data_IF_773182208537
#
_entry.id   IF_773182208537
#
_cell.length_a   1.000
_cell.length_b   1.000
_cell.length_c   1.000
_cell.angle_alpha   90.00
_cell.angle_beta   90.00
_cell.angle_gamma   90.00
#
_symmetry.space_group_name_H-M   'P 1'
#
loop_
_entity.id
_entity.type
_entity.pdbx_description
1 polymer ?
#
# COMPACT_ATOMS: atom_id res chain seq x y z
N UNK A 1 5.01 7.75 20.92
CA UNK A 1 3.62 7.48 20.35
C UNK A 1 3.94 6.81 18.66
N UNK A 2 3.51 5.80 18.56
CA UNK A 2 3.80 4.86 17.03
C UNK A 2 2.57 5.42 16.54
N UNK A 3 2.92 5.80 15.07
CA UNK A 3 2.08 6.32 14.25
C UNK A 3 1.57 5.21 13.19
N UNK A 4 0.77 4.32 12.99
CA UNK A 4 0.57 3.66 11.90
C UNK A 4 -0.25 3.75 11.13
N UNK A 5 -0.67 3.53 9.97
CA UNK A 5 -1.19 3.22 8.73
C UNK A 5 -1.74 1.82 8.58
N UNK A 6 -3.35 2.07 8.76
CA UNK A 6 -4.39 0.73 8.94
C UNK A 6 -4.27 0.69 7.66
N UNK A 7 -4.30 -0.57 7.25
CA UNK A 7 -4.65 -1.57 6.04
C UNK A 7 -5.69 -2.76 6.67
N UNK A 8 -7.35 -2.43 6.22
CA UNK A 8 -8.34 -3.10 6.23
C UNK A 8 -8.21 -4.29 5.23
N UNK A 9 -8.30 -5.54 5.87
CA UNK A 9 -8.48 -6.91 4.85
C UNK A 9 -9.74 -7.59 5.40
N UNK A 10 -10.23 -8.17 4.68
CA UNK A 10 -11.97 -8.97 5.09
C UNK A 10 -11.83 -9.94 5.37
N UNK A 11 -11.98 -10.59 6.41
CA UNK A 11 -12.60 -11.79 7.43
C UNK A 11 -12.51 -13.16 7.03
N UNK A 12 -13.03 -14.18 7.59
CA UNK A 12 -13.12 -14.39 8.65
C UNK A 12 -12.99 -15.97 10.08
N UNK A 13 -13.07 -15.52 10.78
CA UNK A 13 -13.41 -16.84 12.03
C UNK A 13 -11.66 -17.73 12.55
N UNK A 14 -12.16 -17.60 14.05
CA UNK A 14 -12.24 -18.47 15.26
C UNK A 14 -11.30 -18.16 16.32
N UNK A 15 -10.98 -17.57 17.08
CA UNK A 15 -11.05 -17.66 18.72
C UNK A 15 -9.61 -18.86 19.27
N UNK A 16 -8.97 -18.77 19.74
CA UNK A 16 -8.49 -19.07 21.60
C UNK A 16 -7.07 -17.67 21.97
N UNK A 17 -7.40 -18.32 23.39
CA UNK A 17 -6.71 -17.49 24.44
C UNK A 17 -5.46 -18.37 25.01
N UNK A 18 -4.27 -18.19 25.34
CA UNK A 18 -3.87 -18.20 26.55
C UNK A 18 -1.92 -17.45 26.85
N UNK A 19 -2.00 -17.17 27.97
CA UNK A 19 -1.15 -16.36 28.67
C UNK A 19 0.56 -16.74 28.43
N UNK A 20 1.50 -15.75 29.19
CA UNK A 20 2.88 -15.46 29.29
C UNK A 20 3.85 -16.72 29.56
N UNK A 21 4.73 -16.48 29.65
CA UNK A 21 5.79 -17.36 30.55
C UNK A 21 7.22 -16.42 29.82
N UNK A 22 7.60 -15.99 30.89
CA UNK A 22 9.56 -15.87 31.20
C UNK A 22 9.79 -17.02 31.57
N UNK A 23 11.26 -17.00 31.09
CA UNK A 23 12.69 -17.88 31.93
C UNK A 23 13.76 -17.52 31.32
N UNK A 24 14.72 -16.85 31.80
CA UNK A 24 16.04 -16.64 31.76
C UNK A 24 17.51 -17.95 31.83
N UNK A 25 18.65 -17.77 30.90
CA UNK A 25 19.83 -17.98 30.81
C UNK A 25 20.70 -17.21 30.64
N UNK A 26 21.56 -17.62 31.87
CA UNK A 26 22.74 -16.48 31.87
C UNK A 26 24.05 -16.77 31.21
N UNK A 27 25.16 -16.04 30.86
CA UNK A 27 25.52 -15.61 29.61
C UNK A 27 26.64 -16.47 29.61
N UNK A 28 26.82 -17.47 28.27
CA UNK A 28 28.33 -18.35 27.68
C UNK A 28 29.12 -16.51 27.16
N UNK A 29 30.33 -16.89 27.41
CA UNK A 29 31.35 -16.55 26.84
C UNK A 29 31.91 -16.33 25.53
N UNK A 30 32.79 -15.11 24.71
CA UNK A 30 33.07 -14.93 23.24
C UNK A 30 34.12 -15.48 22.86
N UNK A 31 33.99 -16.34 21.02
CA UNK A 31 34.84 -16.82 19.98
C UNK A 31 34.13 -17.21 19.10
N UNK A 32 33.02 -17.66 18.88
CA UNK A 32 32.10 -17.66 17.70
C UNK A 32 31.12 -17.18 16.99
N UNK A 33 31.09 -16.94 15.82
CA UNK A 33 29.62 -16.71 15.06
C UNK A 33 28.35 -16.38 16.51
N UNK A 34 27.73 -15.76 16.57
CA UNK A 34 26.56 -16.02 17.52
C UNK A 34 25.36 -17.14 16.79
N UNK A 35 25.01 -18.19 17.96
CA UNK A 35 24.34 -19.06 17.19
C UNK A 35 23.14 -18.74 16.14
N UNK A 36 23.16 -17.08 16.69
CA UNK A 36 22.18 -16.56 15.27
C UNK A 36 22.63 -16.69 13.59
N UNK A 37 23.69 -16.34 14.14
CA UNK A 37 24.71 -16.37 12.52
C UNK A 37 24.79 -17.52 12.04
N UNK A 38 24.93 -18.80 12.48
CA UNK A 38 25.12 -19.75 12.27
C UNK A 38 23.88 -20.51 11.50
N UNK A 39 22.90 -20.40 12.52
CA UNK A 39 21.40 -20.72 11.77
C UNK A 39 20.61 -19.72 10.27
N UNK A 40 21.15 -18.60 10.45
CA UNK A 40 21.00 -17.97 9.14
C UNK A 40 21.47 -18.83 7.95
N UNK A 41 22.77 -18.67 8.05
CA UNK A 41 23.44 -19.18 7.12
C UNK A 41 23.21 -20.67 6.05
N UNK A 42 22.54 -21.79 7.45
CA UNK A 42 21.72 -22.77 7.16
C UNK A 42 20.80 -22.56 6.04
N UNK A 43 19.48 -21.86 7.13
CA UNK A 43 18.27 -21.19 7.07
C UNK A 43 18.94 -20.75 5.04
N UNK A 44 19.48 -19.77 4.93
CA UNK A 44 19.48 -19.19 3.30
C UNK A 44 20.03 -20.15 2.57
N UNK A 45 21.17 -20.69 2.87
CA UNK A 45 21.91 -21.49 2.07
C UNK A 45 20.15 -22.62 1.82
N UNK A 46 19.63 -23.45 2.29
CA UNK A 46 18.36 -24.41 1.64
C UNK A 46 17.93 -23.74 1.38
N UNK A 47 17.55 -22.04 1.50
CA UNK A 47 15.52 -22.08 1.10
C UNK A 47 16.31 -21.15 -0.40
N UNK A 48 17.53 -20.70 -0.74
CA UNK A 48 18.19 -20.11 -1.64
C UNK A 48 18.38 -21.07 -3.09
N UNK A 49 18.65 -22.31 -2.23
CA UNK A 49 18.75 -23.50 -3.15
C UNK A 49 17.76 -24.26 -3.81
N UNK A 50 16.59 -24.01 -2.68
CA UNK A 50 15.54 -24.92 -2.73
C UNK A 50 14.38 -24.19 -3.37
N UNK A 51 14.16 -23.17 -2.85
CA UNK A 51 13.28 -21.67 -2.96
C UNK A 51 14.07 -20.85 -4.59
N UNK A 52 13.25 -21.57 -5.87
CA UNK A 52 13.91 -20.51 -7.14
C UNK A 52 12.75 -20.50 -7.72
N UNK A 53 12.88 -19.49 -8.92
CA UNK A 53 12.29 -18.97 -9.74
C UNK A 53 10.56 -18.58 -9.10
N UNK A 54 9.11 -18.72 -9.59
CA UNK A 54 8.25 -18.34 -9.09
C UNK A 54 7.87 -18.78 -7.49
N UNK A 55 9.00 -19.21 -6.41
CA UNK A 55 8.79 -19.84 -5.53
C UNK A 55 9.76 -19.39 -4.63
N UNK A 56 10.70 -18.35 -5.13
CA UNK A 56 12.22 -17.33 -4.95
C UNK A 56 11.44 -16.69 -3.28
N UNK A 57 11.80 -17.06 -1.96
CA UNK A 57 11.63 -16.28 -0.98
C UNK A 57 12.22 -14.92 -0.52
N UNK A 58 13.44 -14.81 -1.84
CA UNK A 58 14.28 -13.61 -1.57
C UNK A 58 15.31 -13.68 -2.94
N UNK A 59 15.43 -12.60 -2.75
CA UNK A 59 16.34 -11.43 -3.95
C UNK A 59 17.62 -12.55 -4.70
N UNK A 60 18.36 -12.97 -3.34
CA UNK A 60 19.52 -13.25 -3.73
C UNK A 60 19.70 -13.84 -1.53
N UNK A 61 20.79 -14.51 -2.15
CA UNK A 61 21.69 -14.80 -0.72
C UNK A 61 22.19 -13.72 0.35
N UNK A 62 22.35 -12.84 -0.14
CA UNK A 62 22.66 -11.36 0.69
C UNK A 62 21.23 -10.98 1.18
N UNK A 63 20.49 -10.65 0.42
CA UNK A 63 18.68 -10.42 0.80
C UNK A 63 18.32 -11.31 1.86
N UNK A 64 18.62 -12.61 1.86
CA UNK A 64 17.67 -13.52 2.90
C UNK A 64 18.98 -13.07 4.12
N UNK A 65 20.20 -13.12 4.30
CA UNK A 65 20.99 -13.13 5.39
C UNK A 65 20.95 -11.35 6.17
N UNK A 66 20.38 -10.49 5.32
CA UNK A 66 20.13 -9.64 6.37
C UNK A 66 18.71 -9.24 7.19
N UNK A 67 17.76 -10.20 6.00
CA UNK A 67 16.40 -9.94 6.47
C UNK A 67 16.56 -11.23 7.62
N UNK A 68 17.32 -12.44 7.76
CA UNK A 68 17.17 -13.30 8.54
C UNK A 68 17.57 -12.58 10.19
N UNK A 69 19.23 -11.88 9.69
CA UNK A 69 19.53 -10.94 10.90
C UNK A 69 18.59 -10.11 11.55
N UNK A 70 17.80 -9.98 10.84
CA UNK A 70 17.11 -8.30 11.10
C UNK A 70 15.46 -9.39 11.63
N UNK A 71 14.94 -10.14 11.54
CA UNK A 71 13.58 -10.43 11.73
C UNK A 71 13.80 -10.99 13.60
N UNK A 72 15.17 -11.54 13.73
CA UNK A 72 15.74 -12.26 15.45
C UNK A 72 15.09 -13.07 15.36
N UNK A 73 14.17 -14.03 14.57
CA UNK A 73 13.47 -15.19 14.93
C UNK A 73 13.97 -15.99 16.29
N UNK A 74 13.44 -16.31 16.92
CA UNK A 74 13.11 -17.88 18.26
C UNK A 74 14.26 -18.71 17.79
N UNK A 75 15.28 -19.11 17.86
CA UNK A 75 15.89 -20.77 17.39
C UNK A 75 15.09 -21.80 17.30
N UNK A 76 13.97 -21.97 17.56
CA UNK A 76 13.20 -22.98 17.89
C UNK A 76 13.98 -24.37 18.18
N UNK A 77 13.14 -25.54 18.25
CA UNK A 77 13.84 -26.61 18.65
C UNK A 77 13.72 -27.47 16.84
N UNK A 78 15.20 -28.53 16.86
CA UNK A 78 15.10 -29.13 15.68
C UNK A 78 13.92 -29.85 15.37
N UNK A 79 13.71 -29.91 13.59
CA UNK A 79 12.42 -30.63 13.25
C UNK A 79 11.21 -29.91 13.84
N UNK A 80 10.92 -29.09 14.46
CA UNK A 80 9.76 -28.44 14.74
C UNK A 80 9.02 -27.92 13.14
N UNK A 81 7.30 -28.17 13.09
CA UNK A 81 7.22 -28.12 11.68
C UNK A 81 5.83 -27.12 11.57
N UNK A 82 6.24 -26.44 12.64
CA UNK A 82 4.53 -25.19 13.02
C UNK A 82 5.45 -24.30 14.10
N UNK A 83 5.20 -22.69 14.43
CA UNK A 83 5.92 -21.45 15.20
C UNK A 83 6.60 -21.18 14.24
N UNK A 84 6.90 -20.13 15.13
CA UNK A 84 7.58 -18.91 14.41
C UNK A 84 9.18 -18.90 15.01
N UNK A 85 10.00 -19.76 14.72
CA UNK A 85 11.12 -19.72 14.25
C UNK A 85 12.33 -20.57 13.32
N UNK A 86 13.18 -20.16 13.47
CA UNK A 86 14.18 -20.45 12.85
C UNK A 86 14.39 -21.84 12.15
N UNK A 87 14.05 -22.66 13.46
CA UNK A 87 14.41 -24.30 12.66
C UNK A 87 13.18 -24.68 12.44
N UNK A 88 11.75 -24.05 12.48
CA UNK A 88 10.91 -23.94 11.71
C UNK A 88 10.70 -23.60 9.79
N UNK A 89 11.69 -22.92 9.58
CA UNK A 89 12.00 -22.23 8.55
C UNK A 89 13.04 -23.12 7.94
N UNK A 90 13.68 -23.58 8.61
CA UNK A 90 15.14 -24.83 8.04
C UNK A 90 14.60 -25.98 7.88
N UNK A 91 13.66 -26.53 8.55
CA UNK A 91 12.84 -27.75 8.19
C UNK A 91 12.19 -27.46 6.62
N UNK A 92 11.34 -26.32 6.89
CA UNK A 92 10.62 -26.45 5.95
C UNK A 92 11.52 -25.80 3.96
N UNK A 93 12.49 -25.29 4.12
CA UNK A 93 13.09 -24.86 3.14
C UNK A 93 14.11 -25.75 2.43
N UNK A 94 14.48 -27.19 3.56
CA UNK A 94 15.05 -27.96 3.54
C UNK A 94 14.76 -29.41 2.41
N UNK A 95 14.74 -29.56 3.06
CA UNK A 95 14.36 -31.38 2.19
C UNK A 95 12.57 -31.32 1.70
N UNK A 96 11.64 -30.57 2.63
CA UNK A 96 10.53 -30.46 2.09
C UNK A 96 9.85 -29.73 0.70
N UNK A 97 11.07 -28.59 0.77
CA UNK A 97 11.04 -27.54 -0.41
C UNK A 97 11.45 -27.76 -1.76
N UNK A 98 12.87 -29.17 -1.15
CA UNK A 98 13.15 -29.47 -2.44
C UNK A 98 12.09 -30.32 -3.44
N UNK A 99 11.16 -31.47 -1.96
CA UNK A 99 9.95 -32.23 -2.98
C UNK A 99 9.34 -31.66 -3.93
N UNK A 100 8.62 -30.65 -2.47
CA UNK A 100 7.75 -29.53 -3.23
C UNK A 100 7.81 -28.15 -2.77
N UNK A 101 8.50 -27.73 -3.84
CA UNK A 101 8.59 -25.55 -3.85
C UNK A 101 7.48 -25.25 -3.62
N UNK A 102 6.56 -25.45 -4.45
CA UNK A 102 5.35 -24.58 -4.07
C UNK A 102 4.33 -24.60 -3.37
N UNK A 103 4.72 -25.85 -1.89
CA UNK A 103 3.81 -25.83 -0.78
C UNK A 103 5.00 -25.30 0.19
N UNK A 104 6.03 -25.41 0.23
CA UNK A 104 6.92 -25.37 1.32
C UNK A 104 7.84 -24.47 0.97
N UNK A 105 7.96 -23.98 0.16
CA UNK A 105 8.93 -22.40 0.22
C UNK A 105 7.97 -21.25 0.65
N UNK A 106 6.86 -20.78 0.30
CA UNK A 106 5.80 -19.87 1.55
C UNK A 106 6.30 -20.37 3.01
N UNK A 107 6.12 -21.48 3.76
CA UNK A 107 6.58 -21.59 4.82
C UNK A 107 7.71 -21.41 5.02
N UNK A 108 8.62 -21.68 4.69
CA UNK A 108 10.29 -20.93 4.62
C UNK A 108 10.27 -19.55 4.84
N UNK A 109 9.40 -18.88 3.92
CA UNK A 109 10.09 -17.73 3.79
C UNK A 109 9.23 -16.38 5.05
N UNK A 110 9.87 -15.01 4.42
CA UNK A 110 9.60 -14.49 5.68
C UNK A 110 8.06 -14.61 6.58
N UNK A 111 7.32 -14.17 5.95
CA UNK A 111 5.84 -14.68 6.39
C UNK A 111 5.21 -15.79 7.50
N UNK A 112 6.15 -16.28 6.82
CA UNK A 112 6.22 -18.01 7.45
C UNK A 112 4.85 -18.81 7.06
N UNK A 113 3.70 -17.97 6.05
CA UNK A 113 2.36 -18.45 5.34
C UNK A 113 1.83 -19.54 6.72
N UNK A 114 1.69 -18.84 7.45
CA UNK A 114 1.04 -19.28 9.43
C UNK A 114 1.64 -20.59 9.62
N UNK A 115 1.91 -21.27 8.62
CA UNK A 115 3.33 -22.47 9.29
C UNK A 115 4.18 -22.00 10.40
N UNK A 116 5.20 -21.43 9.91
CA UNK A 116 6.39 -21.26 10.29
C UNK A 116 6.55 -19.42 11.05
N UNK A 117 5.20 -19.08 11.01
CA UNK A 117 4.87 -17.62 11.47
C UNK A 117 3.75 -16.98 10.69
N UNK A 118 2.41 -16.36 11.73
CA UNK A 118 1.81 -15.93 11.30
C UNK A 118 2.17 -14.49 11.03
N UNK A 119 1.85 -13.77 9.94
CA UNK A 119 1.44 -12.38 10.18
C UNK A 119 0.20 -12.22 10.77
N UNK A 120 0.65 -11.45 11.89
CA UNK A 120 -0.15 -11.24 13.56
C UNK A 120 -0.64 -9.39 12.78
N UNK A 121 -1.63 -9.64 12.05
CA UNK A 121 -2.54 -8.07 11.72
C UNK A 121 -3.67 -8.36 13.31
N UNK A 122 -3.05 -7.15 13.23
CA UNK A 122 -3.75 -7.06 14.73
C UNK A 122 -5.93 -6.79 13.78
N UNK A 123 -6.50 -7.57 14.88
CA UNK A 123 -7.87 -7.30 14.68
C UNK A 123 -8.86 -6.57 15.60
N UNK A 124 -7.82 -5.55 16.01
CA UNK A 124 -8.88 -4.75 17.01
C UNK A 124 -9.59 -3.97 15.97
N UNK A 125 -11.01 -3.70 16.66
CA UNK A 125 -11.88 -2.72 16.03
C UNK A 125 -11.00 -1.04 15.88
N UNK A 126 -11.13 -0.75 14.90
CA UNK A 126 -10.90 1.09 14.80
C UNK A 126 -10.85 1.96 16.00
N UNK A 127 -11.78 1.53 16.94
CA UNK A 127 -12.16 2.45 17.88
C UNK A 127 -10.76 2.24 18.91
N UNK A 128 -10.43 0.90 18.90
CA UNK A 128 -9.06 0.69 20.23
C UNK A 128 -7.50 1.72 19.48
N UNK A 129 -7.67 2.31 18.02
CA UNK A 129 -6.58 2.89 17.85
C UNK A 129 -6.67 4.37 18.07
N UNK A 130 -5.68 5.18 18.38
CA UNK A 130 -5.97 6.26 17.96
C UNK A 130 -5.48 7.16 16.90
N UNK A 131 -6.76 7.80 16.64
CA UNK A 131 -6.75 7.92 14.92
C UNK A 131 -5.84 9.32 15.02
N UNK A 132 -4.93 9.25 13.58
CA UNK A 132 -3.71 10.24 13.78
C UNK A 132 -4.18 11.34 12.61
N UNK A 133 -4.71 10.84 11.51
CA UNK A 133 -5.17 11.54 10.27
C UNK A 133 -6.08 11.03 9.47
N UNK A 134 -6.53 11.77 8.38
CA UNK A 134 -7.15 10.83 7.25
C UNK A 134 -6.65 11.52 5.84
N UNK A 135 -5.20 10.52 5.71
CA UNK A 135 -4.55 10.60 4.96
C UNK A 135 -4.51 9.44 3.92
N UNK A 136 -5.88 8.49 3.97
CA UNK A 136 -5.69 7.55 3.06
C UNK A 136 -5.56 7.84 1.61
N UNK A 137 -6.26 8.91 0.99
CA UNK A 137 -5.98 10.04 -0.32
C UNK A 137 -5.38 10.89 -0.13
N UNK A 138 -4.37 11.27 -0.91
CA UNK A 138 -3.25 11.88 -0.47
C UNK A 138 -4.20 13.32 -1.38
N UNK A 139 -4.79 13.08 -2.81
CA UNK A 139 -5.19 14.02 -3.20
C UNK A 139 -6.37 15.20 -2.65
N UNK A 140 -7.42 14.14 -1.98
CA UNK A 140 -8.49 14.88 -1.14
C UNK A 140 -8.36 15.67 -0.03
N UNK A 141 -7.27 15.58 0.36
CA UNK A 141 -7.03 16.52 1.62
C UNK A 141 -6.16 17.76 0.71
N UNK A 142 -5.45 17.38 -0.08
CA UNK A 142 -4.35 18.14 -0.22
C UNK A 142 -5.32 19.62 -1.30
N UNK A 143 -5.92 18.72 -2.45
CA UNK A 143 -6.39 19.29 -3.25
C UNK A 143 -7.87 19.95 -3.65
N UNK A 144 -8.80 18.82 -3.08
CA UNK A 144 -10.10 19.25 -3.26
C UNK A 144 -10.85 19.93 -1.59
N UNK A 145 -10.35 19.57 -0.90
CA UNK A 145 -10.82 20.13 0.89
C UNK A 145 -10.36 21.67 0.68
N UNK A 146 -11.07 22.42 0.94
CA UNK A 146 -10.87 23.69 1.01
C UNK A 146 -10.49 24.21 2.50
N UNK A 147 -9.44 25.22 2.73
CA UNK A 147 -8.70 25.40 3.54
C UNK A 147 -9.27 25.16 4.93
N UNK A 148 -10.47 25.99 5.15
CA UNK A 148 -11.18 25.58 6.20
C UNK A 148 -11.72 24.47 6.29
N UNK A 149 -11.99 23.57 5.79
CA UNK A 149 -12.24 22.15 6.57
C UNK A 149 -10.72 21.09 6.38
N UNK A 150 -9.95 21.73 5.84
CA UNK A 150 -9.03 20.43 6.16
C UNK A 150 -8.77 19.89 7.31
N UNK A 151 -8.85 20.70 8.45
CA UNK A 151 -8.34 20.49 9.81
C UNK A 151 -9.75 19.16 10.32
N UNK A 152 -10.80 19.44 9.83
CA UNK A 152 -12.04 19.22 10.35
C UNK A 152 -11.86 17.66 9.46
N UNK A 153 -11.39 17.89 8.47
CA UNK A 153 -11.11 16.41 7.30
C UNK A 153 -10.62 15.68 7.88
N UNK A 154 -8.98 16.18 8.23
CA UNK A 154 -7.66 15.70 8.55
C UNK A 154 -7.77 14.90 10.29
N UNK A 155 -9.27 15.44 10.99
CA UNK A 155 -9.66 15.22 12.56
C UNK A 155 -10.35 14.08 12.49
N UNK A 156 -10.88 14.02 10.88
CA UNK A 156 -12.64 12.79 11.19
C UNK A 156 -12.02 11.41 10.77
N UNK A 157 -13.36 10.72 10.97
CA UNK A 157 -12.74 9.25 10.51
C UNK A 157 -12.65 9.28 9.23
N UNK A 158 -11.89 7.81 9.04
CA UNK A 158 -11.52 7.69 7.39
C UNK A 158 -13.25 7.00 6.84
N UNK A 159 -14.49 8.02 7.36
CA UNK A 159 -15.82 8.20 6.87
C UNK A 159 -15.65 9.07 5.72
N UNK A 160 -15.49 9.75 4.48
CA UNK A 160 -15.79 10.99 3.85
C UNK A 160 -17.26 11.59 3.87
N UNK A 161 -17.96 10.07 3.80
CA UNK A 161 -19.54 10.39 3.66
C UNK A 161 -19.71 12.24 4.12
N UNK A 162 -19.71 12.36 5.25
CA UNK A 162 -19.90 13.99 5.96
C UNK A 162 -18.99 14.72 5.26
N UNK A 163 -18.33 14.55 4.01
CA UNK A 163 -17.55 15.64 3.18
C UNK A 163 -17.84 15.79 1.36
N UNK A 164 -18.76 14.87 1.40
CA UNK A 164 -19.36 14.60 -0.04
C UNK A 164 -19.86 16.17 -0.72
N UNK A 165 -20.67 16.63 -0.07
CA UNK A 165 -21.19 18.50 -0.54
C UNK A 165 -20.03 19.15 -0.89
N UNK A 166 -18.64 19.13 0.16
CA UNK A 166 -17.47 19.98 -0.03
C UNK A 166 -16.79 19.23 -0.99
N UNK A 167 -16.67 17.92 -1.39
CA UNK A 167 -15.62 17.49 -2.35
C UNK A 167 -16.75 17.94 -3.72
N UNK A 168 -17.85 17.64 -3.45
CA UNK A 168 -18.61 17.37 -5.15
C UNK A 168 -18.44 19.22 -5.34
N UNK A 169 -18.22 20.67 -4.63
CA UNK A 169 -18.48 21.96 -4.65
C UNK A 169 -17.06 22.07 -5.56
N UNK A 170 -15.65 21.54 -4.64
CA UNK A 170 -15.00 21.86 -4.98
C UNK A 170 -14.35 21.03 -6.12
N UNK A 171 -14.51 19.47 -7.04
CA UNK A 171 -14.51 19.20 -8.06
C UNK A 171 -15.81 19.97 -9.01
N UNK A 172 -16.32 20.65 -9.20
CA UNK A 172 -16.58 21.49 -9.58
C UNK A 172 -16.83 22.83 -9.87
N UNK A 173 -15.95 23.34 -8.95
CA UNK A 173 -15.18 24.09 -9.06
C UNK A 173 -13.79 24.12 -9.75
N UNK A 174 -13.09 23.36 -9.65
CA UNK A 174 -11.85 22.67 -10.43
C UNK A 174 -12.04 22.28 -11.77
N UNK A 175 -13.19 22.02 -12.40
CA UNK A 175 -13.70 21.72 -13.55
C UNK A 175 -14.44 22.87 -14.46
N UNK A 176 -14.89 23.72 -13.14
CA UNK A 176 -16.16 24.43 -13.98
C UNK A 176 -16.18 26.13 -13.92
N UNK A 177 -15.50 26.57 -13.03
CA UNK A 177 -15.20 27.80 -12.50
C UNK A 177 -16.11 28.46 -13.57
N UNK A 178 -16.63 29.58 -12.89
CA UNK A 178 -17.10 30.79 -13.66
C UNK A 178 -16.20 31.97 -13.06
N UNK A 179 -15.05 32.28 -13.76
CA UNK A 179 -14.27 33.21 -12.83
C UNK A 179 -15.33 34.92 -12.74
N UNK A 180 -14.02 35.84 -11.69
CA UNK A 180 -15.19 36.65 -11.42
C UNK A 180 -15.46 37.87 -12.40
N UNK A 181 -15.39 37.79 -13.49
CA UNK A 181 -15.58 38.42 -14.77
C UNK A 181 -16.96 37.92 -15.54
N UNK A 182 -17.51 36.95 -15.07
CA UNK A 182 -18.90 36.20 -16.15
C UNK A 182 -18.62 35.54 -17.22
N UNK A 183 -17.69 34.93 -17.61
CA UNK A 183 -17.47 34.66 -18.80
C UNK A 183 -17.36 32.76 -19.06
N UNK A 184 -17.57 32.36 -19.51
CA UNK A 184 -17.89 30.50 -19.57
C UNK A 184 -16.64 30.16 -18.94
N UNK A 185 -18.24 29.38 -18.51
CA UNK A 185 -17.27 27.99 -17.58
C UNK A 185 -15.95 27.57 -17.74
N UNK A 186 -14.70 27.46 -17.16
CA UNK A 186 -13.61 27.68 -17.60
C UNK A 186 -12.38 27.12 -16.43
N UNK A 187 -12.61 26.31 -15.73
CA UNK A 187 -11.88 25.84 -15.00
C UNK A 187 -10.04 25.75 -14.79
N UNK A 188 -10.04 24.34 -14.96
CA UNK A 188 -9.25 23.89 -15.64
C UNK A 188 -9.64 22.96 -17.24
N UNK A 189 -10.70 22.74 -17.41
CA UNK A 189 -11.42 22.26 -18.72
C UNK A 189 -10.94 22.73 -19.87
N UNK A 190 -11.07 24.22 -19.70
CA UNK A 190 -9.97 24.87 -21.05
C UNK A 190 -8.91 24.92 -20.82
N UNK A 191 -7.92 24.72 -19.88
CA UNK A 191 -6.92 24.60 -20.21
C UNK A 191 -6.24 22.95 -20.28
N UNK A 192 -7.21 22.40 -19.98
CA UNK A 192 -6.91 20.27 -20.62
C UNK A 192 -7.17 20.77 -21.88
N UNK A 193 -8.15 20.94 -22.13
CA UNK A 193 -8.63 21.15 -23.97
C UNK A 193 -7.82 21.88 -24.34
N UNK A 194 -7.30 23.12 -24.39
CA UNK A 194 -5.69 23.64 -24.98
C UNK A 194 -4.77 22.69 -25.05
N UNK A 195 -4.41 21.67 -23.76
CA UNK A 195 -3.59 20.82 -23.71
C UNK A 195 -3.29 19.15 -24.55
N UNK A 196 -5.27 19.63 -25.19
CA UNK A 196 -5.95 18.45 -25.96
C UNK A 196 -5.76 17.11 -25.23
N UNK A 197 -6.38 17.55 -23.94
CA UNK A 197 -6.61 16.16 -22.76
C UNK A 197 -7.97 16.69 -22.86
N UNK A 198 -8.85 15.41 -22.84
CA UNK A 198 -10.16 15.30 -23.07
C UNK A 198 -10.48 15.19 -21.12
N UNK A 199 -11.28 15.91 -21.11
CA UNK A 199 -12.00 16.36 -19.70
C UNK A 199 -12.75 15.41 -19.50
N UNK A 200 -13.52 14.40 -17.94
CA UNK A 200 -14.74 14.03 -17.55
C UNK A 200 -15.57 15.07 -17.48
N UNK A 201 -16.82 14.92 -16.98
CA UNK A 201 -17.80 15.97 -16.74
C UNK A 201 -17.51 15.47 -15.06
N UNK A 202 -17.41 16.69 -14.54
CA UNK A 202 -17.10 17.35 -12.82
C UNK A 202 -18.15 17.29 -12.17
N UNK A 203 -19.71 18.04 -12.81
CA UNK A 203 -20.53 18.54 -12.45
C UNK A 203 -21.09 18.04 -11.57
N UNK A 204 -21.58 18.45 -10.23
CA UNK A 204 -22.94 17.96 -9.41
C UNK A 204 -23.45 16.87 -10.20
N UNK A 205 -24.45 17.49 -10.91
CA UNK A 205 -25.63 16.95 -11.59
C UNK A 205 -24.42 15.62 -12.62
N UNK A 206 -23.70 15.47 -13.31
CA UNK A 206 -23.00 14.25 -13.33
C UNK A 206 -22.73 13.32 -12.43
N UNK A 207 -22.93 14.04 -11.32
CA UNK A 207 -22.35 12.92 -9.94
C UNK A 207 -23.68 12.36 -9.15
N UNK A 208 -24.87 13.03 -9.51
CA UNK A 208 -26.10 12.66 -8.79
C UNK A 208 -26.54 11.89 -9.10
N UNK A 209 -26.34 12.05 -10.81
CA UNK A 209 -26.95 11.37 -12.05
C UNK A 209 -26.50 10.32 -12.30
N UNK A 210 -25.55 9.81 -11.87
CA UNK A 210 -24.36 8.40 -12.34
C UNK A 210 -24.29 7.93 -13.35
N UNK A 211 -24.22 9.32 -13.98
CA UNK A 211 -23.45 9.75 -15.63
C UNK A 211 -22.14 8.75 -15.82
N UNK A 212 -22.22 6.92 -16.89
CA UNK A 212 -20.94 6.45 -17.08
C UNK A 212 -20.09 7.50 -17.31
N UNK A 213 -20.43 8.30 -18.14
CA UNK A 213 -19.50 9.72 -18.65
C UNK A 213 -19.24 10.57 -17.43
N UNK A 214 -19.47 10.79 -16.23
CA UNK A 214 -18.77 11.71 -15.28
C UNK A 214 -17.48 11.20 -14.85
N UNK A 215 -16.64 12.47 -14.30
CA UNK A 215 -15.74 11.95 -13.51
C UNK A 215 -15.88 10.78 -12.13
N UNK A 216 -16.82 10.89 -11.69
CA UNK A 216 -17.44 10.07 -10.47
C UNK A 216 -17.75 8.18 -10.62
N UNK A 217 -18.60 8.68 -12.21
CA UNK A 217 -18.88 7.30 -12.62
C UNK A 217 -18.03 6.48 -13.20
N UNK A 218 -17.11 6.85 -14.24
CA UNK A 218 -16.11 6.27 -15.30
C UNK A 218 -15.50 5.38 -13.93
N UNK A 219 -14.96 4.01 -14.30
CA UNK A 219 -14.50 2.96 -13.74
C UNK A 219 -12.79 2.81 -14.27
N UNK A 220 -11.99 2.48 -12.78
CA UNK A 220 -10.80 2.21 -12.83
C UNK A 220 -10.39 1.32 -13.18
N UNK A 221 -10.84 0.03 -12.65
CA UNK A 221 -11.47 -1.49 -12.66
C UNK A 221 -12.37 -1.36 -12.87
N UNK A 222 -12.61 -3.10 -13.05
CA UNK A 222 -13.91 -3.95 -12.88
C UNK A 222 -14.07 -3.80 -11.68
N UNK A 223 -15.57 -2.89 -11.91
CA UNK A 223 -16.31 -3.04 -10.61
C UNK A 223 -15.46 -1.77 -9.17
N UNK A 224 -14.46 -0.98 -9.97
CA UNK A 224 -13.90 -0.18 -8.91
C UNK A 224 -14.35 1.46 -9.55
N UNK A 225 -15.18 2.31 -9.08
CA UNK A 225 -15.93 3.34 -10.11
C UNK A 225 -14.67 4.67 -9.38
N UNK A 226 -14.20 5.79 -10.12
CA UNK A 226 -13.54 6.58 -9.35
C UNK A 226 -14.19 6.99 -7.81
N UNK A 227 -15.80 7.33 -8.15
CA UNK A 227 -16.38 7.82 -6.59
C UNK A 227 -15.79 7.12 -5.59
N UNK A 228 -15.66 5.76 -5.50
CA UNK A 228 -15.38 5.10 -4.39
C UNK A 228 -13.29 5.58 -4.00
N UNK A 229 -12.98 6.25 -4.78
CA UNK A 229 -11.52 7.05 -4.38
C UNK A 229 -11.55 8.39 -3.55
N UNK A 230 -13.24 9.10 -3.59
CA UNK A 230 -12.94 10.10 -3.04
C UNK A 230 -14.41 10.40 -2.27
N UNK A 231 -15.18 9.94 -2.43
CA UNK A 231 -17.06 9.89 -1.85
C UNK A 231 -17.06 8.40 -1.02
N UNK A 232 -16.37 7.78 -0.75
CA UNK A 232 -16.33 6.43 0.17
C UNK A 232 -15.60 6.95 1.49
N UNK A 233 -15.04 6.01 1.42
CA UNK A 233 -13.69 6.07 2.71
C UNK A 233 -12.37 6.41 2.26
N UNK A 234 -11.94 7.20 3.37
CA UNK A 234 -10.72 7.38 3.05
C UNK A 234 -9.36 6.47 3.87
N UNK A 235 -9.36 5.34 3.17
CA UNK A 235 -8.56 3.89 3.18
C UNK A 235 -8.33 3.26 2.01
N UNK A 236 -6.80 3.24 2.36
CA UNK A 236 -6.30 2.06 1.45
C UNK A 236 -6.26 0.99 1.62
N UNK A 237 -7.05 0.40 0.74
CA UNK A 237 -7.74 -1.30 0.70
C UNK A 237 -6.84 -2.10 -0.33
N UNK A 238 -6.52 -2.80 0.22
CA UNK A 238 -5.71 -3.96 -0.86
C UNK A 238 -6.39 -5.29 -0.77
N UNK A 239 -6.37 -5.27 -2.27
CA UNK A 239 -7.22 -7.15 -2.76
C UNK A 239 -5.56 -8.00 -2.73
N UNK A 240 -5.11 -8.92 -1.89
CA UNK A 240 -3.91 -9.88 -2.57
C UNK A 240 -3.88 -10.33 -3.82
N UNK A 241 -5.11 -10.35 -4.69
CA UNK A 241 -5.21 -11.01 -5.96
C UNK A 241 -4.66 -10.33 -6.95
N UNK A 242 -4.83 -8.84 -6.42
CA UNK A 242 -4.53 -7.78 -7.65
C UNK A 242 -3.05 -7.66 -7.39
N UNK A 243 -2.33 -7.09 -8.53
CA UNK A 243 -0.93 -6.04 -8.52
C UNK A 243 -0.93 -5.05 -7.24
N UNK A 244 0.28 -5.40 -6.73
CA UNK A 244 0.62 -4.22 -5.60
C UNK A 244 0.55 -2.85 -6.39
N UNK A 245 0.10 -2.05 -5.82
CA UNK A 245 0.33 -0.38 -6.38
C UNK A 245 -0.58 0.46 -6.71
N UNK A 246 -1.62 1.70 -6.74
CA UNK A 246 -2.58 2.34 -6.82
C UNK A 246 -3.29 1.89 -7.92
N UNK A 247 -4.71 1.56 -7.61
CA UNK A 247 -5.54 1.78 -6.65
C UNK A 247 -5.83 0.51 -5.36
N UNK A 248 -4.81 -0.13 -5.76
CA UNK A 248 -4.46 -1.33 -5.01
C UNK A 248 -3.40 -1.53 -3.57
N UNK A 249 -3.76 -0.41 -3.04
CA UNK A 249 -3.08 0.08 -2.20
C UNK A 249 -2.09 1.41 -2.33
N UNK A 250 -0.70 1.09 -2.36
CA UNK A 250 -0.02 2.27 -2.98
C UNK A 250 1.66 1.74 -3.18
N UNK A 251 2.05 1.50 -4.09
CA UNK A 251 4.00 1.60 -4.08
C UNK A 251 4.55 3.16 -3.63
N UNK A 252 5.66 2.69 -2.85
CA UNK A 252 6.57 4.21 -2.48
C UNK A 252 6.92 4.74 -3.72
N UNK A 253 7.14 4.18 -4.92
CA UNK A 253 7.16 5.07 -6.44
C UNK A 253 5.58 5.56 -6.71
N UNK A 254 4.76 5.54 -6.64
CA UNK A 254 3.20 5.85 -6.90
C UNK A 254 3.49 7.11 -7.07
N UNK A 255 3.11 8.74 -8.08
CA UNK A 255 2.81 9.45 -8.29
C UNK A 255 1.14 9.44 -7.75
N UNK A 256 1.18 9.39 -6.77
CA UNK A 256 -0.25 9.17 -5.92
C UNK A 256 -1.52 10.47 -6.61
N UNK A 257 -0.55 11.60 -6.16
CA UNK A 257 -1.20 13.09 -6.77
C UNK A 257 -1.68 13.26 -7.88
N UNK A 258 -0.53 12.81 -8.76
CA UNK A 258 -0.77 12.92 -10.23
C UNK A 258 -1.73 11.92 -10.55
N UNK A 259 -1.86 10.77 -10.28
CA UNK A 259 -3.05 9.66 -10.04
C UNK A 259 -4.16 10.06 -10.13
N UNK A 260 -4.30 10.17 -8.99
CA UNK A 260 -5.69 11.02 -8.28
C UNK A 260 -6.36 11.90 -9.26
N UNK A 261 -5.66 12.82 -9.60
CA UNK A 261 -5.76 14.20 -9.97
C UNK A 261 -6.69 13.69 -11.56
N UNK A 262 -5.26 12.82 -12.40
CA UNK A 262 -5.62 12.16 -13.69
C UNK A 262 -7.35 11.74 -13.70
N UNK A 263 -7.42 10.50 -12.31
CA UNK A 263 -8.92 10.21 -12.25
C UNK A 263 -9.91 11.25 -12.06
N UNK A 264 -9.54 12.20 -11.45
CA UNK A 264 -11.10 13.31 -10.89
C UNK A 264 -11.00 13.94 -12.41
N UNK A 265 -9.66 14.66 -13.34
CA UNK A 265 -9.82 15.58 -14.20
C UNK A 265 -10.16 14.65 -15.66
N UNK A 266 -9.52 13.51 -15.97
CA UNK A 266 -9.64 12.94 -17.28
C UNK A 266 -10.91 12.32 -17.73
N UNK A 267 -11.13 11.98 -18.87
CA UNK A 267 -12.13 11.29 -19.32
C UNK A 267 -10.81 9.89 -19.64
N UNK A 268 -11.34 8.73 -18.97
CA UNK A 268 -10.70 7.53 -18.69
C UNK A 268 -11.17 6.73 -19.79
N UNK A 269 -10.05 6.48 -20.81
CA UNK A 269 -10.42 6.14 -22.75
C UNK A 269 -11.08 6.90 -23.21
N UNK A 270 -10.46 8.24 -23.23
CA UNK A 270 -11.06 9.92 -23.79
C UNK A 270 -9.70 9.75 -24.24
N UNK A 271 -9.42 11.08 -25.27
CA UNK A 271 -8.28 11.30 -26.00
C UNK A 271 -7.34 12.33 -25.29
N UNK A 272 -6.01 12.00 -24.80
CA UNK A 272 -4.79 12.78 -24.26
C UNK A 272 -3.70 12.82 -25.17
N UNK A 273 -3.81 13.98 -26.42
CA UNK A 273 -2.41 13.78 -27.04
C UNK A 273 -2.82 12.88 -28.32
N UNK A 274 -1.31 12.10 -28.17
CA UNK A 274 -1.90 10.93 -29.14
C UNK A 274 -1.70 9.73 -28.54
N UNK A 275 -2.26 9.31 -26.71
CA UNK A 275 -2.73 8.23 -26.40
C UNK A 275 -3.96 8.50 -26.09
N UNK A 276 -4.12 7.68 -25.57
CA UNK A 276 -5.38 7.14 -24.28
C UNK A 276 -5.53 7.98 -22.85
N UNK A 277 -6.67 8.56 -22.52
CA UNK A 277 -6.49 8.84 -21.07
C UNK A 277 -6.37 8.09 -20.28
N UNK A 278 -5.47 7.96 -18.88
CA UNK A 278 -5.40 6.54 -18.08
C UNK A 278 -4.93 7.61 -16.90
N UNK A 279 -5.23 6.59 -15.75
CA UNK A 279 -4.75 6.88 -14.41
C UNK A 279 -3.36 7.50 -14.20
N UNK A 280 -2.42 7.27 -15.05
CA UNK A 280 -0.99 7.26 -15.27
C UNK A 280 -0.40 8.95 -16.41
N UNK A 281 -1.99 9.31 -17.00
CA UNK A 281 -1.46 10.44 -18.00
C UNK A 281 -0.50 11.31 -17.30
N UNK A 282 -1.29 12.07 -15.88
CA UNK A 282 -0.42 12.97 -15.50
C UNK A 282 0.83 12.85 -14.61
N UNK A 283 0.94 11.58 -14.67
CA UNK A 283 1.64 11.07 -13.73
C UNK A 283 3.13 10.27 -14.80
N UNK A 284 2.56 10.63 -16.09
CA UNK A 284 3.67 10.62 -17.18
C UNK A 284 4.31 11.91 -17.90
N UNK A 285 3.94 13.07 -17.25
CA UNK A 285 4.16 14.53 -17.16
C UNK A 285 5.57 14.55 -16.68
N UNK A 286 6.69 15.02 -17.94
CA UNK A 286 8.44 15.27 -16.58
C UNK A 286 7.96 16.58 -15.58
N UNK A 287 6.84 16.59 -14.73
CA UNK A 287 6.90 17.80 -13.89
C UNK A 287 7.52 17.10 -12.44
N UNK A 288 7.32 15.57 -12.19
CA UNK A 288 7.57 15.46 -10.57
C UNK A 288 9.79 14.85 -10.94
N UNK A 289 10.02 14.90 -9.65
CA UNK A 289 11.24 14.75 -9.48
C UNK A 289 11.86 12.93 -10.37
N UNK A 290 12.05 12.58 -10.96
CA UNK A 290 12.54 11.26 -11.39
C UNK A 290 13.21 10.45 -11.03
N UNK A 291 13.35 10.37 -9.51
CA UNK A 291 13.73 9.26 -9.02
C UNK A 291 14.23 10.57 -7.25
N UNK A 292 14.42 9.60 -6.13
CA UNK A 292 14.60 9.77 -4.77
C UNK A 292 15.92 10.18 -4.82
N UNK A 293 16.52 10.76 -4.01
CA UNK A 293 18.17 10.85 -4.16
C UNK A 293 18.49 9.75 -3.56
N UNK A 294 18.10 8.55 -2.82
CA UNK A 294 18.38 7.51 -2.34
C UNK A 294 17.27 6.99 -2.69
N UNK A 295 18.29 5.38 -3.19
CA UNK A 295 17.43 4.15 -3.60
C UNK A 295 16.07 3.86 -2.49
N UNK A 296 15.03 3.46 -2.59
CA UNK A 296 14.22 2.58 -1.63
C UNK A 296 15.38 1.19 -0.90
N UNK A 297 15.00 0.97 -0.04
CA UNK A 297 15.67 -0.28 0.73
C UNK A 297 15.32 -1.45 0.52
N UNK A 298 15.42 -2.49 0.36
CA UNK A 298 15.02 -3.79 -0.03
C UNK A 298 14.35 -4.20 1.00
N UNK A 299 14.65 -3.96 2.22
CA UNK A 299 13.70 -4.58 3.84
C UNK A 299 13.17 -3.19 4.43
N UNK A 300 12.00 -3.59 4.76
CA UNK A 300 11.12 -2.91 5.55
C UNK A 300 12.28 -2.19 6.34
N UNK A 301 11.66 -0.83 7.10
CA UNK A 301 10.77 0.27 6.38
C UNK A 301 10.75 0.77 4.40
N UNK A 302 11.46 0.01 3.64
CA UNK A 302 11.65 0.19 2.60
C UNK A 302 11.81 1.67 2.08
N UNK A 303 12.25 2.38 2.98
CA UNK A 303 12.24 4.08 2.87
C UNK A 303 14.26 4.48 3.60
N UNK A 304 14.65 5.04 3.03
CA UNK A 304 16.18 5.21 3.25
C UNK A 304 16.24 6.13 4.75
N UNK A 305 16.98 6.07 5.28
CA UNK A 305 17.23 6.82 6.92
C UNK A 305 16.88 8.06 6.13
N UNK A 306 16.36 9.30 7.25
CA UNK A 306 15.94 10.87 6.91
C UNK A 306 17.39 11.18 6.73
N UNK A 307 17.44 12.63 6.01
CA UNK A 307 18.94 13.43 5.90
C UNK A 307 19.11 13.88 7.21
N UNK A 308 20.70 14.13 7.32
CA UNK A 308 21.06 14.47 8.57
C UNK A 308 20.62 15.93 8.68
N UNK A 309 20.23 16.73 9.69
CA UNK A 309 20.01 18.00 9.67
C UNK A 309 21.26 19.05 9.27
#
# INVERSE_FOLDING_TARGET
MKTFIKLVCSSSMAIALAACGDDGGTPATPDGPPVAAMGCELYCTQTTTNCTGDNAQYVDMADCMSYCAEAAWPAGADGVMSGNSLACRIYHGGTPAMGSPGLHCPHAGPTGDEVCGAVDFRTDVATAYTRVDAMGMPAVATAIVSSGMKNAYNDASPDSSGFAVEFLTNINAIHSLIGPGGGEPAGLNDDLAALGLDACDGSVAAFQGGAEDSCAGQLLAPSFPVANLVLGTDDLDINPANPAGFPNGRALADQVIDVTLAVLLLDMGGTCGAAVCSPGTLAGLPLNPPANDVAFATTFPYVAPAHAP
#
